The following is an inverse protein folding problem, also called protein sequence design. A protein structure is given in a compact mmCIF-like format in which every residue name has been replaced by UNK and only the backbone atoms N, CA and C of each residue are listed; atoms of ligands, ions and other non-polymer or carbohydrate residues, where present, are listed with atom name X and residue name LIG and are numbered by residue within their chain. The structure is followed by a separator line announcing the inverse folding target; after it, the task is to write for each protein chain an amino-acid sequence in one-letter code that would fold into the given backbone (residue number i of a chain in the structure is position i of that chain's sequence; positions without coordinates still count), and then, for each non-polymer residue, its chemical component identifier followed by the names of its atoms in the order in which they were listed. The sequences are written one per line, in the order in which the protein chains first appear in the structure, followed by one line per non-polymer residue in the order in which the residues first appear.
data_IF_564023816818
#
_entry.id   IF_564023816818
#
_cell.length_a   1.000
_cell.length_b   1.000
_cell.length_c   1.000
_cell.angle_alpha   90.00
_cell.angle_beta   90.00
_cell.angle_gamma   90.00
#
_symmetry.space_group_name_H-M   'P 1'
#
loop_
_entity.id
_entity.type
_entity.pdbx_description
1 polymer ?
#
# COMPACT_ATOMS: atom_id res chain seq x y z
N UNK A 1 -27.22 -15.95 49.37
CA UNK A 1 -27.00 -15.35 47.56
C UNK A 1 -26.29 -15.89 46.89
N UNK A 2 -26.92 -17.09 45.85
CA UNK A 2 -26.22 -17.34 44.86
C UNK A 2 -25.82 -16.55 43.59
N UNK A 3 -24.63 -16.51 43.51
CA UNK A 3 -24.09 -15.54 42.73
C UNK A 3 -24.21 -16.15 41.00
N UNK A 4 -25.75 -15.80 40.12
CA UNK A 4 -25.33 -16.88 38.85
C UNK A 4 -24.97 -16.21 38.02
N UNK A 5 -23.89 -16.44 37.49
CA UNK A 5 -22.94 -15.52 35.97
C UNK A 5 -23.52 -16.52 34.96
N UNK A 6 -23.72 -15.48 34.14
CA UNK A 6 -24.11 -15.70 33.01
C UNK A 6 -22.96 -15.85 32.01
N UNK A 7 -22.83 -17.34 31.30
CA UNK A 7 -21.60 -16.89 30.54
C UNK A 7 -22.24 -17.13 29.29
N UNK A 8 -21.60 -15.92 28.11
CA UNK A 8 -21.87 -15.72 27.01
C UNK A 8 -20.46 -16.68 26.38
N UNK A 9 -21.02 -16.92 25.20
CA UNK A 9 -19.94 -17.43 24.07
C UNK A 9 -19.85 -16.70 22.73
N UNK A 10 -18.60 -16.06 22.37
CA UNK A 10 -18.32 -15.49 21.10
C UNK A 10 -17.39 -16.37 19.93
N UNK A 11 -17.47 -15.94 18.79
CA UNK A 11 -16.36 -16.93 17.70
C UNK A 11 -15.70 -15.37 17.50
N UNK A 12 -14.54 -15.67 17.27
CA UNK A 12 -14.09 -14.73 16.43
C UNK A 12 -13.33 -15.91 15.21
N UNK A 13 -13.71 -15.06 13.96
CA UNK A 13 -12.80 -15.28 13.14
C UNK A 13 -11.60 -14.60 12.93
N UNK A 14 -10.55 -15.35 12.81
CA UNK A 14 -8.93 -14.19 12.32
C UNK A 14 -8.91 -14.80 10.94
N UNK A 15 -8.38 -13.70 10.77
CA UNK A 15 -7.47 -13.63 9.09
C UNK A 15 -6.25 -14.10 9.37
N UNK A 16 -5.63 -14.93 8.52
CA UNK A 16 -3.94 -15.23 8.58
C UNK A 16 -3.11 -13.71 8.98
N UNK A 17 -2.05 -13.87 9.92
CA UNK A 17 -1.63 -12.68 10.00
C UNK A 17 -0.52 -12.09 8.46
N UNK A 18 -0.40 -10.96 8.72
CA UNK A 18 0.34 -10.63 7.43
C UNK A 18 1.41 -9.69 8.75
N UNK A 19 2.44 -9.47 7.67
CA UNK A 19 3.29 -8.38 8.84
C UNK A 19 3.66 -7.96 10.36
N UNK A 20 2.66 -7.09 10.31
CA UNK A 20 2.76 -6.45 11.92
C UNK A 20 0.89 -6.72 12.54
N UNK A 21 0.16 -7.58 11.78
CA UNK A 21 -1.57 -7.18 11.69
C UNK A 21 -1.90 -7.94 11.68
N UNK A 22 -2.83 -8.54 12.92
CA UNK A 22 -3.86 -9.40 12.40
C UNK A 22 -5.10 -8.96 12.25
N UNK A 23 -6.30 -9.36 11.27
CA UNK A 23 -7.19 -8.96 11.38
C UNK A 23 -8.51 -9.86 11.58
N UNK A 24 -9.46 -9.28 12.59
CA UNK A 24 -10.26 -10.18 13.02
C UNK A 24 -11.55 -9.93 12.84
N UNK A 25 -13.00 -10.52 12.94
CA UNK A 25 -13.93 -10.53 13.22
C UNK A 25 -14.93 -11.07 14.32
N UNK A 26 -15.70 -10.44 15.00
CA UNK A 26 -16.32 -11.06 16.03
C UNK A 26 -18.12 -11.45 15.65
N UNK A 27 -18.34 -12.39 16.34
CA UNK A 27 -19.62 -13.00 16.35
C UNK A 27 -20.96 -12.02 17.10
N UNK A 28 -22.24 -12.11 17.26
CA UNK A 28 -22.65 -11.76 18.20
C UNK A 28 -22.44 -13.14 19.54
N UNK A 29 -22.42 -12.64 20.80
CA UNK A 29 -22.82 -13.44 21.97
C UNK A 29 -23.59 -13.78 21.81
N UNK A 30 -23.90 -15.44 22.01
CA UNK A 30 -24.67 -16.50 22.55
C UNK A 30 -24.80 -17.46 23.67
N UNK A 31 -25.85 -17.53 24.52
CA UNK A 31 -25.77 -18.04 25.77
C UNK A 31 -25.65 -19.62 25.67
N UNK A 32 -25.66 -20.15 24.45
CA UNK A 32 -25.47 -21.79 24.22
C UNK A 32 -24.38 -21.91 23.74
N UNK A 33 -23.31 -23.15 24.55
CA UNK A 33 -22.53 -23.44 24.47
C UNK A 33 -22.01 -24.80 23.31
N UNK A 34 -22.19 -24.46 22.52
CA UNK A 34 -22.40 -25.33 20.67
C UNK A 34 -21.43 -24.15 19.54
N UNK A 35 -19.90 -24.96 19.25
CA UNK A 35 -19.39 -24.12 18.73
C UNK A 35 -20.23 -23.87 16.89
N UNK A 36 -21.13 -24.83 16.89
CA UNK A 36 -21.53 -25.08 15.32
C UNK A 36 -22.46 -23.75 14.81
N UNK A 37 -23.30 -23.57 16.73
CA UNK A 37 -24.27 -22.35 16.56
C UNK A 37 -23.98 -21.03 16.33
N UNK A 38 -22.71 -20.56 17.75
CA UNK A 38 -21.87 -19.83 18.08
C UNK A 38 -21.03 -19.08 16.96
N UNK A 39 -20.55 -20.03 16.25
CA UNK A 39 -19.83 -19.85 14.71
C UNK A 39 -20.60 -19.86 13.40
N UNK A 40 -21.50 -20.46 13.67
CA UNK A 40 -22.04 -19.74 12.12
C UNK A 40 -22.16 -18.69 11.80
N UNK A 41 -21.73 -18.44 10.15
CA UNK A 41 -22.00 -17.34 9.42
C UNK A 41 -22.80 -15.94 9.20
N UNK A 42 -24.00 -17.06 9.92
CA UNK A 42 -25.06 -15.69 10.58
C UNK A 42 -24.78 -14.84 11.68
N UNK A 43 -23.85 -15.34 12.70
CA UNK A 43 -23.75 -14.48 13.75
C UNK A 43 -22.83 -13.35 13.14
N UNK A 44 -22.24 -13.46 12.57
CA UNK A 44 -21.30 -12.29 11.87
C UNK A 44 -22.18 -11.52 10.83
N UNK A 45 -22.57 -10.19 11.35
CA UNK A 45 -23.26 -9.16 11.10
C UNK A 45 -22.57 -8.70 9.72
N UNK A 46 -23.21 -9.29 8.63
CA UNK A 46 -22.83 -9.20 7.47
C UNK A 46 -23.66 -7.91 6.63
N UNK A 47 -23.40 -6.20 7.59
CA UNK A 47 -23.67 -5.38 6.79
C UNK A 47 -23.00 -5.16 5.41
N UNK A 48 -23.87 -4.77 4.14
CA UNK A 48 -23.14 -4.34 3.47
C UNK A 48 -21.76 -3.72 3.17
N UNK A 49 -21.26 -2.90 4.52
CA UNK A 49 -20.43 -2.03 4.18
C UNK A 49 -20.12 -2.98 6.25
N UNK A 50 -18.52 -3.86 5.98
CA UNK A 50 -17.99 -4.59 7.05
C UNK A 50 -16.09 -4.39 7.13
N UNK A 51 -15.99 -4.14 8.30
CA UNK A 51 -14.28 -4.51 8.00
C UNK A 51 -14.04 -4.90 8.80
N UNK A 52 -12.76 -5.63 8.93
CA UNK A 52 -12.25 -6.67 9.91
C UNK A 52 -11.74 -5.55 11.30
N UNK A 53 -11.48 -5.57 12.40
CA UNK A 53 -11.22 -5.46 13.19
C UNK A 53 -9.83 -5.71 13.38
N UNK A 54 -8.66 -4.48 14.03
CA UNK A 54 -6.80 -4.82 13.69
C UNK A 54 -6.59 -5.29 15.62
N UNK A 55 -5.51 -6.23 15.49
CA UNK A 55 -4.88 -6.12 16.39
C UNK A 55 -3.91 -5.92 15.60
N UNK A 56 -3.05 -4.89 16.63
CA UNK A 56 -1.51 -4.59 16.19
C UNK A 56 -0.37 -4.92 16.50
N UNK A 57 0.60 -5.46 16.82
CA UNK A 57 1.69 -5.41 17.75
C UNK A 57 2.32 -4.60 18.23
N UNK A 58 2.55 -4.53 19.57
CA UNK A 58 2.90 -3.68 20.60
C UNK A 58 4.38 -3.11 20.15
N UNK A 59 5.35 -3.73 19.55
CA UNK A 59 6.44 -3.53 19.06
C UNK A 59 6.47 -3.49 17.60
N UNK A 60 6.05 -2.95 16.54
CA UNK A 60 6.41 -3.36 14.92
C UNK A 60 7.29 -3.35 14.56
N UNK A 61 7.88 -3.78 13.82
CA UNK A 61 8.88 -3.82 12.69
C UNK A 61 8.25 -3.34 11.24
N UNK A 62 9.44 -2.13 11.34
CA UNK A 62 8.91 -1.60 10.10
C UNK A 62 9.17 -2.52 8.79
N UNK A 63 8.27 -2.51 8.26
CA UNK A 63 7.92 -2.74 6.56
C UNK A 63 7.62 -2.17 5.94
N UNK A 64 8.67 -1.91 3.97
CA UNK A 64 8.46 -1.41 3.22
C UNK A 64 7.07 -0.70 2.54
N UNK A 65 6.86 0.63 2.68
CA UNK A 65 5.68 1.86 2.74
C UNK A 65 5.50 1.30 1.13
N UNK A 66 3.69 1.25 1.30
CA UNK A 66 3.04 1.23 0.15
C UNK A 66 3.47 2.13 -0.83
N UNK A 67 3.36 3.37 -0.29
CA UNK A 67 3.29 4.61 -1.11
C UNK A 67 5.13 5.01 -0.68
N UNK A 68 5.92 5.22 -1.70
CA UNK A 68 7.26 5.16 -1.74
C UNK A 68 7.72 6.45 -2.83
N UNK A 69 8.22 7.18 -2.43
CA UNK A 69 9.08 8.54 -2.85
C UNK A 69 9.13 10.03 -2.52
N UNK A 70 9.06 10.85 -3.26
CA UNK A 70 8.91 12.40 -2.55
C UNK A 70 8.16 12.89 -3.54
N UNK A 71 7.38 13.63 -2.53
CA UNK A 71 6.05 14.20 -2.70
C UNK A 71 5.87 15.66 -1.97
N UNK A 72 5.19 16.60 -2.94
CA UNK A 72 4.68 18.24 -2.86
C UNK A 72 3.47 18.03 -2.00
N UNK A 73 2.87 18.23 -0.80
CA UNK A 73 1.65 18.14 -0.69
C UNK A 73 0.63 19.15 -0.44
N UNK A 74 -0.50 19.04 -0.53
CA UNK A 74 -1.51 20.48 -0.01
C UNK A 74 -2.61 19.31 0.85
N UNK A 75 -2.28 20.04 1.84
CA UNK A 75 -3.34 19.35 3.00
C UNK A 75 -4.55 19.83 3.42
N UNK A 76 -5.73 19.47 3.46
CA UNK A 76 -7.14 19.67 4.20
C UNK A 76 -7.21 18.70 5.09
N UNK A 77 -8.12 19.61 6.31
CA UNK A 77 -8.56 18.73 7.42
C UNK A 77 -8.52 19.75 8.86
N UNK A 78 -9.50 19.24 10.14
CA UNK A 78 -10.00 19.48 11.15
C UNK A 78 -7.98 19.71 12.05
N UNK A 79 -7.33 18.75 11.41
CA UNK A 79 -5.74 18.90 12.19
C UNK A 79 -4.92 18.56 11.53
N UNK A 80 -4.47 19.66 10.88
CA UNK A 80 -3.20 19.65 9.72
C UNK A 80 -2.14 19.10 10.11
N UNK A 81 -0.88 18.58 9.25
CA UNK A 81 0.54 18.90 10.15
C UNK A 81 0.98 20.46 9.92
N UNK A 82 1.94 20.45 11.00
CA UNK A 82 2.46 21.27 11.28
C UNK A 82 3.78 21.56 11.58
N UNK A 83 4.50 22.28 11.26
CA UNK A 83 6.48 22.39 11.90
C UNK A 83 6.32 22.32 13.01
N UNK A 84 7.24 21.32 13.06
CA UNK A 84 7.31 20.76 15.15
C UNK A 84 9.10 20.31 15.13
N UNK A 85 9.34 20.90 16.12
CA UNK A 85 10.99 20.45 16.31
C UNK A 85 10.66 19.32 16.78
N UNK A 86 11.16 17.78 16.75
CA UNK A 86 11.43 16.53 17.40
C UNK A 86 12.10 16.68 18.04
N UNK A 87 11.64 16.43 19.76
CA UNK A 87 12.42 16.72 20.99
C UNK A 87 12.21 17.99 21.61
N UNK A 88 11.35 19.30 20.78
CA UNK A 88 11.45 20.03 21.82
C UNK A 88 12.48 21.25 21.40
N UNK A 89 13.67 20.83 21.40
CA UNK A 89 14.91 21.61 21.34
C UNK A 89 15.79 21.53 19.96
N UNK A 90 16.40 22.13 19.38
CA UNK A 90 17.09 21.77 18.14
C UNK A 90 18.46 21.39 18.80
N UNK A 91 19.31 20.11 17.76
CA UNK A 91 20.60 20.32 18.43
C UNK A 91 21.56 20.99 18.49
N UNK A 92 21.68 22.14 17.39
CA UNK A 92 22.48 23.39 16.89
C UNK A 92 21.62 23.97 16.71
N UNK A 93 21.87 25.59 17.28
CA UNK A 93 21.23 27.02 17.06
C UNK A 93 21.00 27.02 15.22
N UNK A 94 19.70 27.33 14.80
CA UNK A 94 19.55 26.83 13.54
C UNK A 94 20.20 28.47 12.93
N UNK A 95 20.74 28.74 12.38
CA UNK A 95 20.93 30.21 11.52
C UNK A 95 20.18 30.40 11.04
N UNK A 96 19.81 31.65 10.69
CA UNK A 96 18.82 32.47 9.73
C UNK A 96 19.47 32.60 8.56
N UNK A 97 18.76 31.47 7.90
CA UNK A 97 18.68 30.72 6.03
C UNK A 97 17.69 31.75 5.54
N UNK A 98 17.70 32.50 4.37
CA UNK A 98 17.07 32.88 3.84
C UNK A 98 16.77 32.00 2.16
N UNK A 99 15.56 31.36 2.84
CA UNK A 99 14.83 30.22 1.69
C UNK A 99 14.30 31.34 0.62
N UNK A 100 14.49 30.73 -0.57
CA UNK A 100 13.97 31.05 -1.94
C UNK A 100 12.56 30.38 -2.23
N UNK A 101 12.28 29.19 -1.73
CA UNK A 101 11.06 28.52 -2.46
C UNK A 101 10.99 27.59 -1.06
N UNK A 102 9.64 27.81 -0.79
CA UNK A 102 8.87 27.06 0.38
C UNK A 102 8.20 25.98 -0.46
N UNK A 103 8.15 24.47 0.07
CA UNK A 103 7.40 23.41 -0.19
C UNK A 103 7.42 22.40 1.27
N UNK A 104 6.18 22.25 0.89
CA UNK A 104 5.52 21.01 1.70
C UNK A 104 6.56 19.57 1.43
N UNK A 105 7.10 18.45 1.62
CA UNK A 105 7.70 17.53 1.73
C UNK A 105 7.02 16.13 1.97
N UNK A 106 6.51 15.42 1.51
CA UNK A 106 6.40 13.97 2.09
C UNK A 106 7.36 13.25 1.46
N UNK A 107 8.18 12.47 2.21
CA UNK A 107 9.32 11.95 1.56
C UNK A 107 9.27 10.32 2.30
N UNK A 108 9.81 9.53 0.89
CA UNK A 108 9.74 8.48 1.47
C UNK A 108 10.96 7.22 1.12
N UNK A 109 12.13 7.73 1.27
CA UNK A 109 13.11 7.57 0.47
C UNK A 109 14.37 6.26 1.52
N UNK A 110 15.42 6.35 0.76
CA UNK A 110 16.28 4.88 1.59
C UNK A 110 15.77 3.62 1.28
N UNK A 111 15.45 3.21 2.17
CA UNK A 111 15.16 1.82 2.53
C UNK A 111 13.28 1.72 2.25
N UNK A 112 13.02 2.78 2.88
CA UNK A 112 11.10 3.01 1.89
C UNK A 112 10.53 2.26 2.72
N UNK A 113 10.84 2.41 4.41
CA UNK A 113 10.33 2.15 5.83
C UNK A 113 9.81 2.99 6.56
N UNK A 114 9.76 4.21 6.02
CA UNK A 114 10.10 5.11 6.57
C UNK A 114 9.42 6.58 5.91
N UNK A 115 8.17 7.04 6.63
CA UNK A 115 7.57 8.27 6.22
C UNK A 115 7.83 9.68 6.60
N UNK A 116 8.48 10.49 5.88
CA UNK A 116 8.83 11.39 6.47
C UNK A 116 8.01 12.62 6.31
N UNK A 117 7.32 13.66 6.51
CA UNK A 117 6.49 14.53 6.61
C UNK A 117 7.25 15.88 7.19
N UNK A 118 7.29 16.78 6.45
CA UNK A 118 7.85 18.44 6.34
C UNK A 118 6.73 18.93 5.60
N UNK A 119 6.05 20.23 6.66
CA UNK A 119 5.07 21.06 6.30
C UNK A 119 5.62 22.21 5.59
N UNK A 120 7.15 22.40 6.13
CA UNK A 120 7.81 23.52 5.28
C UNK A 120 9.31 23.10 5.00
N UNK A 121 9.82 22.62 4.25
CA UNK A 121 10.66 22.30 3.57
C UNK A 121 11.61 23.37 2.65
N UNK A 122 12.46 23.76 3.20
CA UNK A 122 13.57 24.71 2.32
C UNK A 122 13.40 24.04 0.94
N UNK A 123 13.27 24.37 -0.37
CA UNK A 123 13.76 23.52 -1.83
C UNK A 123 14.42 25.00 -2.07
N UNK A 124 15.65 25.26 -1.49
CA UNK A 124 16.30 26.17 -2.11
C UNK A 124 17.95 25.57 -1.77
N UNK A 125 18.86 26.30 -2.96
CA UNK A 125 20.19 25.93 -3.08
C UNK A 125 21.28 26.97 -3.18
N UNK A 126 22.54 26.85 -2.46
CA UNK A 126 23.56 27.56 -2.21
C UNK A 126 24.15 27.75 -3.60
N UNK A 127 25.14 28.97 -3.53
CA UNK A 127 26.00 29.40 -4.65
C UNK A 127 26.78 27.58 -5.05
N UNK A 128 27.42 26.95 -4.69
CA UNK A 128 27.46 25.93 -4.84
C UNK A 128 26.39 24.38 -5.15
N UNK A 129 25.74 24.79 -5.17
CA UNK A 129 23.94 24.00 -5.29
C UNK A 129 24.09 22.94 -4.45
N UNK A 130 24.32 23.18 -3.11
CA UNK A 130 24.17 22.44 -1.96
C UNK A 130 23.27 22.80 -1.83
N UNK A 131 21.97 21.93 -0.76
CA UNK A 131 20.75 22.42 0.00
C UNK A 131 21.82 23.45 0.86
N UNK A 132 20.53 24.75 0.95
CA UNK A 132 21.09 25.74 1.96
C UNK A 132 20.52 25.63 3.46
N UNK A 133 19.74 24.51 3.78
CA UNK A 133 18.92 24.14 5.02
C UNK A 133 19.36 22.58 5.21
N UNK A 134 20.37 22.29 5.77
CA UNK A 134 21.12 21.28 6.08
C UNK A 134 20.73 21.14 7.96
N UNK A 135 19.81 21.58 8.61
CA UNK A 135 19.91 21.40 10.19
C UNK A 135 18.72 21.36 10.23
N UNK A 136 17.28 20.82 9.25
CA UNK A 136 16.45 20.55 9.13
C UNK A 136 16.09 19.32 9.29
N UNK A 137 15.48 18.57 10.27
CA UNK A 137 15.08 17.48 10.32
C UNK A 137 13.58 17.48 9.77
N UNK A 138 12.76 16.20 9.33
CA UNK A 138 11.65 16.39 9.19
C UNK A 138 10.48 16.26 10.16
N UNK A 139 9.65 17.16 10.73
CA UNK A 139 8.22 17.10 11.33
C UNK A 139 8.17 16.19 12.11
N UNK A 140 8.00 15.16 11.06
CA UNK A 140 6.94 13.51 11.58
C UNK A 140 7.63 12.90 10.64
N UNK A 141 7.84 11.72 11.73
CA UNK A 141 8.96 10.32 11.17
C UNK A 141 7.91 9.08 11.45
N UNK A 142 6.85 8.58 10.40
CA UNK A 142 6.26 7.20 10.99
C UNK A 142 6.95 6.03 10.19
N UNK A 143 6.81 4.99 10.75
CA UNK A 143 7.00 3.68 10.45
C UNK A 143 5.80 2.75 9.74
N UNK A 144 5.90 2.33 8.57
CA UNK A 144 4.93 1.54 8.18
C UNK A 144 5.19 0.13 8.43
N UNK A 145 4.12 -0.02 9.17
CA UNK A 145 3.49 -1.24 9.39
C UNK A 145 3.00 -2.68 8.94
N UNK A 146 2.22 -2.26 7.95
CA UNK A 146 1.62 -2.85 7.40
C UNK A 146 0.60 -2.23 6.34
N UNK A 147 0.08 -2.96 5.50
CA UNK A 147 -0.71 -2.31 4.29
C UNK A 147 -1.70 -3.65 3.73
N UNK A 148 -2.90 -3.77 3.40
CA UNK A 148 -3.79 -4.01 2.91
C UNK A 148 -4.95 -3.63 2.43
N UNK A 149 -5.98 -4.08 1.39
CA UNK A 149 -6.43 -3.51 0.73
C UNK A 149 -7.71 -4.25 1.31
N UNK A 150 -9.26 -3.90 1.20
CA UNK A 150 -10.09 -4.52 2.01
C UNK A 150 -11.56 -3.46 1.44
N UNK A 151 -12.44 -4.08 0.79
CA UNK A 151 -13.52 -3.24 0.23
C UNK A 151 -13.24 -2.18 -1.02
N UNK A 152 -12.41 -2.81 -2.03
CA UNK A 152 -11.73 -1.96 -2.85
C UNK A 152 -11.07 -0.44 -2.54
N UNK A 153 -10.97 -0.56 -0.96
CA UNK A 153 -9.93 0.65 -0.18
C UNK A 153 -8.61 -0.23 -0.17
N UNK A 154 -7.53 1.11 -0.10
CA UNK A 154 -6.07 0.46 0.35
C UNK A 154 -6.06 1.20 2.00
N UNK A 155 -5.77 0.51 2.67
CA UNK A 155 -5.42 0.77 4.06
C UNK A 155 -3.94 0.57 4.14
N UNK A 156 -3.37 1.69 5.15
CA UNK A 156 -2.34 1.58 5.49
C UNK A 156 -1.67 1.62 6.82
N UNK A 157 -1.39 1.18 8.03
CA UNK A 157 -1.25 1.67 9.18
C UNK A 157 0.17 2.00 9.53
N UNK A 158 0.61 3.16 10.39
CA UNK A 158 1.51 4.16 10.18
C UNK A 158 2.03 3.73 12.09
N UNK A 159 3.57 3.85 12.56
CA UNK A 159 3.92 3.97 14.02
C UNK A 159 4.53 5.28 14.21
N UNK A 160 4.14 6.21 14.48
CA UNK A 160 4.88 7.32 15.65
C UNK A 160 5.60 7.25 16.89
N UNK A 161 6.62 6.88 16.90
CA UNK A 161 6.92 6.71 18.41
C UNK A 161 6.53 7.94 19.18
N UNK A 162 6.39 9.45 19.08
CA UNK A 162 6.28 10.26 19.68
C UNK A 162 4.62 10.87 19.78
N UNK A 163 3.77 9.70 19.11
CA UNK A 163 2.20 10.40 19.40
C UNK A 163 2.36 10.03 20.55
N UNK A 164 1.62 10.89 21.18
CA UNK A 164 0.93 10.65 23.01
C UNK A 164 0.16 9.78 22.99
N UNK A 165 -0.76 10.04 21.69
CA UNK A 165 -1.84 9.19 22.36
C UNK A 165 -2.37 7.82 22.11
N UNK A 166 -2.29 7.34 20.38
CA UNK A 166 -2.20 5.90 19.91
C UNK A 166 -0.86 5.39 19.34
N UNK A 167 0.21 6.51 19.49
CA UNK A 167 1.02 5.33 18.46
C UNK A 167 1.05 5.26 17.33
N UNK A 168 -0.36 4.88 16.36
CA UNK A 168 -1.04 3.96 15.48
C UNK A 168 -1.60 5.22 14.34
N UNK A 169 -1.75 5.07 13.36
CA UNK A 169 -2.13 5.98 12.45
C UNK A 169 -2.83 5.10 11.46
N UNK A 170 -4.26 5.40 11.50
CA UNK A 170 -4.28 4.38 10.23
C UNK A 170 -4.64 5.71 8.93
N UNK A 171 -4.28 5.21 7.72
CA UNK A 171 -4.11 5.59 6.20
C UNK A 171 -5.10 5.19 5.29
N UNK A 172 -6.43 5.51 4.50
CA UNK A 172 -6.75 5.43 3.38
C UNK A 172 -5.80 6.17 2.28
N UNK A 173 -5.22 5.29 1.60
CA UNK A 173 -4.68 5.76 0.18
C UNK A 173 -5.14 5.39 -1.21
N UNK A 174 -5.03 6.09 -2.14
CA UNK A 174 -5.07 5.22 -3.43
C UNK A 174 -4.57 6.23 -4.68
N UNK A 175 -4.26 5.67 -5.72
CA UNK A 175 -2.91 6.58 -6.93
C UNK A 175 -4.16 7.07 -7.75
N UNK A 176 -4.23 8.56 -8.23
CA UNK A 176 -5.03 8.73 -8.52
C UNK A 176 -3.98 8.76 -10.24
N UNK A 177 -3.20 9.02 -10.45
CA UNK A 177 -2.34 9.29 -11.49
C UNK A 177 -1.25 8.88 -11.44
N UNK A 178 -0.46 9.15 -12.90
CA UNK A 178 0.85 8.16 -12.67
C UNK A 178 1.90 8.99 -11.37
N UNK A 179 1.56 10.09 -10.92
CA UNK A 179 2.56 11.23 -10.32
C UNK A 179 1.83 11.70 -9.13
N UNK A 180 0.78 11.47 -9.17
CA UNK A 180 -0.33 11.92 -7.89
C UNK A 180 -0.90 10.82 -7.16
N UNK A 181 -0.99 11.00 -5.99
CA UNK A 181 -1.50 9.99 -5.23
C UNK A 181 -2.36 11.06 -3.90
N UNK A 182 -3.58 10.33 -3.51
CA UNK A 182 -4.75 10.88 -2.24
C UNK A 182 -3.83 9.82 -1.22
N UNK A 183 -4.45 10.51 -0.15
CA UNK A 183 -4.43 9.91 1.27
C UNK A 183 -4.61 10.88 2.59
N UNK A 184 -5.69 10.09 2.96
CA UNK A 184 -6.06 11.02 4.56
C UNK A 184 -6.01 10.03 5.61
N UNK A 185 -5.96 10.49 6.86
CA UNK A 185 -5.14 10.32 7.50
C UNK A 185 -6.70 10.04 8.83
N UNK A 186 -6.65 8.85 9.64
CA UNK A 186 -7.46 8.71 10.39
C UNK A 186 -7.45 8.88 11.64
N UNK A 187 -8.28 9.65 12.65
CA UNK A 187 -8.23 10.25 13.97
C UNK A 187 -7.69 9.30 14.73
N UNK A 188 -7.57 7.95 14.57
CA UNK A 188 -7.08 6.94 15.36
C UNK A 188 -6.40 5.95 15.16
N UNK A 189 -6.23 5.08 15.41
CA UNK A 189 -5.07 3.48 15.17
C UNK A 189 -6.22 2.77 14.56
N UNK A 190 -7.41 2.70 13.87
CA UNK A 190 -8.04 2.26 12.70
C UNK A 190 -8.43 3.28 12.05
N UNK A 191 -9.29 3.08 10.93
CA UNK A 191 -9.70 3.41 9.76
C UNK A 191 -11.22 3.38 10.07
N UNK A 192 -12.15 4.49 9.59
CA UNK A 192 -13.45 4.23 9.86
C UNK A 192 -13.92 3.84 8.73
N UNK A 193 -14.81 3.13 8.12
CA UNK A 193 -15.55 2.22 7.16
C UNK A 193 -16.07 3.82 6.44
N UNK A 194 -16.73 4.93 6.66
CA UNK A 194 -16.98 6.12 6.15
C UNK A 194 -15.47 6.86 5.45
N UNK A 195 -14.57 6.75 6.00
CA UNK A 195 -13.29 7.13 5.72
C UNK A 195 -12.89 7.03 4.48
N UNK A 196 -12.68 8.03 3.32
CA UNK A 196 -12.26 7.79 2.19
C UNK A 196 -11.09 8.47 2.00
N UNK A 197 -10.66 8.19 0.63
CA UNK A 197 -9.50 9.25 0.30
C UNK A 197 -9.14 10.66 0.52
N UNK A 198 -10.22 11.51 0.39
CA UNK A 198 -10.68 12.61 0.33
C UNK A 198 -11.08 12.70 1.42
N UNK A 199 -11.42 12.04 2.64
CA UNK A 199 -12.28 12.79 3.85
C UNK A 199 -11.66 13.47 4.90
N UNK A 200 -11.51 13.93 5.18
CA UNK A 200 -11.19 15.06 6.09
C UNK A 200 -11.62 15.92 7.54
N UNK A 201 -12.87 15.67 7.90
CA UNK A 201 -13.43 15.78 8.58
C UNK A 201 -13.87 14.11 10.14
N UNK A 202 -13.84 15.14 11.42
CA UNK A 202 -13.91 13.67 12.20
C UNK A 202 -15.36 13.11 11.70
N UNK A 203 -16.34 13.62 11.28
CA UNK A 203 -17.76 12.71 11.42
C UNK A 203 -17.49 11.76 10.47
N UNK A 204 -16.35 11.69 9.34
CA UNK A 204 -15.86 10.77 8.07
C UNK A 204 -15.12 9.94 8.82
N UNK A 205 -14.44 10.28 9.89
CA UNK A 205 -13.54 9.59 10.80
C UNK A 205 -12.03 9.95 10.86
N UNK A 206 -11.83 10.99 10.24
CA UNK A 206 -10.35 11.56 9.18
C UNK A 206 -10.07 12.74 9.92
N UNK A 207 -9.53 12.86 10.11
CA UNK A 207 -8.43 14.09 11.03
C UNK A 207 -7.75 14.99 9.43
N UNK A 208 -7.06 14.45 8.57
CA UNK A 208 -6.41 15.22 7.38
C UNK A 208 -6.86 14.08 6.28
N UNK A 209 -6.63 14.84 4.89
CA UNK A 209 -6.58 14.32 3.78
C UNK A 209 -5.42 15.19 3.17
N UNK A 210 -4.48 14.67 2.05
CA UNK A 210 -3.61 14.92 1.28
C UNK A 210 -3.86 14.73 -0.04
N UNK A 211 -2.86 15.71 -0.58
CA UNK A 211 -3.23 15.25 -2.13
C UNK A 211 -1.34 15.58 -2.47
N UNK A 212 -0.95 14.13 -2.70
CA UNK A 212 0.87 13.99 -3.00
C UNK A 212 0.77 14.48 -4.45
N UNK A 213 1.67 15.08 -5.06
CA UNK A 213 2.09 15.51 -6.41
C UNK A 213 3.93 15.33 -6.27
N UNK A 214 4.25 14.61 -7.12
CA UNK A 214 5.61 14.10 -7.17
C UNK A 214 6.50 15.07 -7.73
N UNK A 215 7.69 15.78 -7.47
CA UNK A 215 8.63 16.79 -7.36
C UNK A 215 9.91 15.94 -8.13
N UNK A 216 10.42 15.01 -7.28
CA UNK A 216 11.54 14.86 -7.82
C UNK A 216 11.47 13.63 -9.00
N UNK A 217 11.90 14.20 -10.31
CA UNK A 217 12.55 13.92 -11.38
C UNK A 217 13.89 14.13 -11.78
N UNK A 218 14.98 15.30 -11.07
CA UNK A 218 15.72 15.12 -11.40
C UNK A 218 17.21 14.44 -11.43
N UNK A 219 16.85 13.55 -9.72
CA UNK A 219 18.31 13.16 -9.23
C UNK A 219 18.18 11.52 -9.07
N UNK A 220 16.79 11.19 -9.29
CA UNK A 220 16.16 9.45 -9.26
C UNK A 220 16.94 8.81 -7.67
N UNK A 221 17.03 9.90 -6.73
CA UNK A 221 17.59 9.28 -5.35
C UNK A 221 16.13 8.91 -4.60
N UNK A 222 15.24 9.13 -5.38
CA UNK A 222 13.68 8.74 -4.11
C UNK A 222 13.02 7.94 -5.34
N UNK A 223 12.95 6.76 -5.61
CA UNK A 223 12.06 6.15 -6.92
C UNK A 223 11.12 5.95 -6.27
N UNK A 224 9.61 6.49 -7.34
CA UNK A 224 8.36 6.01 -6.84
C UNK A 224 7.94 4.43 -6.95
N UNK A 225 7.40 4.53 -5.99
CA UNK A 225 6.75 2.81 -5.42
C UNK A 225 5.10 3.08 -5.15
N UNK A 226 4.03 2.03 -5.67
CA UNK A 226 3.00 2.24 -5.30
C UNK A 226 2.92 0.64 -5.15
N UNK A 227 2.21 0.21 -4.07
CA UNK A 227 1.43 -0.96 -3.92
C UNK A 227 0.35 -0.77 -3.12
N UNK A 228 -0.92 -1.04 -3.94
CA UNK A 228 -2.27 -1.03 -3.46
C UNK A 228 -2.82 -2.20 -2.19
N UNK A 229 -2.16 -2.88 -1.92
CA UNK A 229 -2.24 -3.78 -0.72
C UNK A 229 -2.99 -5.05 -1.44
N UNK A 230 -3.07 -5.33 -2.78
CA UNK A 230 -4.27 -6.62 -2.79
C UNK A 230 -4.23 -8.03 -2.41
N UNK A 231 -2.31 -8.44 -2.28
CA UNK A 231 -2.04 -9.62 -1.54
C UNK A 231 -1.11 -9.19 -0.22
N UNK A 232 -1.19 -8.84 0.66
CA UNK A 232 -0.60 -8.14 1.96
C UNK A 232 0.85 -9.59 2.80
N UNK A 233 0.15 -10.87 2.21
CA UNK A 233 1.32 -11.87 2.15
C UNK A 233 2.10 -11.70 1.20
N UNK A 234 2.29 -11.66 0.73
CA UNK A 234 3.46 -11.16 -0.83
C UNK A 234 4.74 -10.61 0.66
N UNK A 235 5.56 -11.25 0.77
CA UNK A 235 6.89 -10.87 1.49
C UNK A 235 7.67 -9.60 0.37
N UNK A 236 7.65 -8.50 0.86
CA UNK A 236 7.96 -7.50 0.54
C UNK A 236 9.65 -7.55 0.65
N UNK A 237 9.79 -8.48 0.94
CA UNK A 237 11.64 -8.22 1.42
C UNK A 237 12.05 -7.96 -0.31
N UNK A 238 13.73 -7.98 0.19
CA UNK A 238 14.08 -7.45 -1.06
C UNK A 238 14.31 -8.28 -1.84
N UNK A 239 13.36 -8.77 -2.52
CA UNK A 239 13.11 -9.58 -3.83
C UNK A 239 14.07 -8.80 -5.26
N UNK A 240 15.08 -9.00 -5.23
CA UNK A 240 15.98 -8.92 -6.92
C UNK A 240 14.86 -9.83 -7.75
N UNK A 241 13.62 -9.01 -8.53
CA UNK A 241 13.20 -9.50 -9.66
C UNK A 241 14.40 -9.83 -10.49
N UNK A 242 15.47 -11.08 -10.50
CA UNK A 242 16.28 -11.42 -11.33
C UNK A 242 15.10 -11.57 -12.84
N UNK A 243 15.47 -10.93 -13.38
CA UNK A 243 14.58 -10.97 -15.06
C UNK A 243 15.82 -11.82 -15.69
N UNK A 244 15.50 -13.14 -16.06
CA UNK A 244 16.76 -13.65 -16.69
C UNK A 244 15.70 -14.13 -17.94
N UNK A 245 16.45 -12.96 -18.99
CA UNK A 245 16.13 -13.32 -20.46
C UNK A 245 16.58 -14.54 -20.77
N UNK A 246 15.89 -15.94 -21.05
CA UNK A 246 16.15 -17.07 -21.63
C UNK A 246 15.68 -16.33 -22.94
N UNK A 247 16.92 -15.82 -23.85
CA UNK A 247 17.19 -15.81 -25.31
C UNK A 247 17.18 -17.28 -25.23
N UNK A 248 16.00 -17.54 -26.54
CA UNK A 248 15.77 -19.56 -26.90
C UNK A 248 17.35 -19.12 -27.79
N UNK A 249 18.12 -19.78 -27.50
CA UNK A 249 19.31 -20.22 -28.25
C UNK A 249 18.99 -21.98 -28.95
N UNK A 250 18.90 -21.36 -30.30
CA UNK A 250 18.22 -22.54 -31.16
C UNK A 250 19.54 -23.67 -31.15
N UNK A 251 19.09 -24.76 -30.64
CA UNK A 251 19.74 -25.56 -30.82
C UNK A 251 19.31 -27.03 -30.94
N UNK A 252 18.26 -26.81 -32.47
CA UNK A 252 17.67 -28.06 -32.85
C UNK A 252 18.51 -29.63 -33.00
N UNK A 253 18.51 -30.59 -32.51
CA UNK A 253 18.91 -31.56 -32.34
C UNK A 253 20.23 -32.25 -33.72
N UNK A 254 21.02 -33.41 -33.35
CA UNK A 254 20.90 -34.43 -34.53
C UNK A 254 20.24 -35.25 -35.18
N UNK A 255 21.00 -35.09 -36.03
CA UNK A 255 20.83 -36.00 -37.16
C UNK A 255 20.66 -37.43 -37.23
N UNK A 256 20.08 -38.14 -38.39
CA UNK A 256 19.70 -39.67 -38.68
C UNK A 256 18.14 -40.62 -37.77
N UNK A 257 17.38 -40.55 -38.57
CA UNK A 257 17.61 -41.33 -39.64
C UNK A 257 16.17 -41.33 -40.30
N UNK A 258 16.03 -41.83 -42.09
CA UNK A 258 15.26 -42.34 -42.29
C UNK A 258 14.43 -43.30 -42.32
N UNK A 259 13.34 -43.18 -42.70
CA UNK A 259 12.23 -44.53 -43.56
C UNK A 259 10.57 -43.73 -43.48
N UNK A 260 10.24 -44.49 -44.66
CA UNK A 260 8.65 -44.17 -44.53
C UNK A 260 8.09 -42.78 -44.89
N UNK A 261 7.47 -42.75 -46.07
CA UNK A 261 7.34 -43.06 -47.31
C UNK A 261 6.40 -42.27 -47.89
N UNK A 262 5.98 -42.43 -49.45
CA UNK A 262 5.57 -41.91 -50.39
C UNK A 262 3.73 -42.07 -49.81
N UNK A 263 2.91 -41.11 -49.47
CA UNK A 263 1.56 -41.07 -50.71
C UNK A 263 0.82 -40.32 -50.00
N UNK A 264 0.07 -38.83 -50.23
CA UNK A 264 -0.59 -38.34 -50.84
C UNK A 264 -0.95 -37.95 -51.80
N UNK A 265 -1.77 -37.91 -52.73
CA UNK A 265 -2.69 -37.12 -53.91
C UNK A 265 -1.40 -36.95 -55.03
N UNK A 266 -1.71 -37.26 -56.20
CA UNK A 266 -2.77 -37.40 -57.41
C UNK A 266 -3.77 -36.07 -57.17
N UNK A 267 -3.34 -35.70 -58.87
CA UNK A 267 -4.75 -34.88 -59.13
C UNK A 267 -4.21 -33.20 -58.76
N UNK A 268 -3.52 -32.59 -59.57
CA UNK A 268 -4.59 -32.05 -60.83
C UNK A 268 -3.21 -31.36 -61.48
N UNK A 269 -2.85 -32.14 -62.61
CA UNK A 269 -2.15 -31.02 -64.10
C UNK A 269 -3.06 -32.26 -65.11
N UNK A 270 -4.18 -31.52 -66.32
CA UNK A 270 -4.07 -30.99 -67.60
C UNK A 270 -4.42 -32.33 -68.20
N UNK A 271 -5.29 -32.71 -69.06
CA UNK A 271 -5.39 -32.45 -70.55
C UNK A 271 -6.69 -32.66 -70.62
N UNK A 272 -7.87 -32.34 -71.24
CA UNK A 272 -8.47 -32.19 -72.86
C UNK A 272 -8.86 -33.68 -73.58
N UNK A 273 -9.96 -33.25 -74.37
CA UNK A 273 -10.38 -33.71 -75.32
C UNK A 273 -11.78 -34.77 -75.22
N UNK A 274 -12.60 -33.94 -75.36
CA UNK A 274 -14.09 -33.46 -76.10
C UNK A 274 -15.01 -35.05 -76.31
N UNK A 275 -16.21 -34.54 -76.49
CA UNK A 275 -17.44 -34.97 -77.47
C UNK A 275 -18.33 -35.79 -77.17
N UNK A 276 -19.49 -35.10 -77.32
CA UNK A 276 -21.35 -35.77 -77.63
C UNK A 276 -22.04 -35.39 -76.27
N UNK A 277 -22.74 -34.97 -76.07
CA UNK A 277 -24.79 -34.86 -77.02
C UNK A 277 -24.83 -36.02 -76.21
N UNK A 278 -26.31 -36.41 -75.31
CA UNK A 278 -28.04 -34.89 -75.74
C UNK A 278 -28.54 -35.63 -74.65
N UNK A 279 -29.24 -34.47 -73.71
CA UNK A 279 -30.52 -34.79 -73.47
C UNK A 279 -30.73 -33.54 -72.91
#
# INVERSE_FOLDING_TARGET
IYNYSQKDYVCFDFVPRHQNIIRYRKGIPVIIDDFSTVCSWVQFKNRIKWNYNLFLAKHPVAVRCPVAGKFNFTQRGEVPFETRILGGVTLSPRPNIYCKQNISDFSVCGEQKEVAIDENYCLSVDYLGRPVDIYSDPDYRMKCIGFWRENLKSYLVTYDELDPFSKYRCWVYQRADLNRIFMSQAIGPFCDLNQDVFSWNHTEGAAVALDLIEYERERDQCPMYFDDGTNPWRYSGDSINVIVFDFFSSNSASSFLMAFSMKILVSVTVSVVTFFKFA
#
